data_IF_085895386557
#
_entry.id   IF_085895386557
#
_cell.length_a   1.000
_cell.length_b   1.000
_cell.length_c   1.000
_cell.angle_alpha   90.00
_cell.angle_beta   90.00
_cell.angle_gamma   90.00
#
_symmetry.space_group_name_H-M   'P 1'
#
loop_
_entity.id
_entity.type
_entity.pdbx_description
1 polymer ?
#
# COMPACT_ATOMS: atom_id res chain seq x y z
N UNK A 1 -21.82 30.20 32.61
CA UNK A 1 -21.23 29.34 31.79
C UNK A 1 -21.59 29.41 30.51
N UNK A 2 -22.48 30.58 29.73
CA UNK A 2 -23.01 31.17 28.75
C UNK A 2 -22.73 31.85 27.46
N UNK A 3 -21.61 32.41 28.35
CA UNK A 3 -20.65 33.38 27.69
C UNK A 3 -19.33 33.05 26.90
N UNK A 4 -19.07 31.89 27.47
CA UNK A 4 -17.83 31.48 26.95
C UNK A 4 -17.51 30.74 25.47
N UNK A 5 -19.36 30.32 25.13
CA UNK A 5 -19.00 29.57 23.93
C UNK A 5 -19.42 30.39 22.47
N UNK A 6 -20.20 32.13 23.09
CA UNK A 6 -20.63 32.91 22.23
C UNK A 6 -19.08 33.14 21.67
N UNK A 7 -17.71 33.65 22.48
CA UNK A 7 -16.39 33.81 21.80
C UNK A 7 -16.10 33.09 21.02
N UNK A 8 -16.07 31.69 21.98
CA UNK A 8 -15.89 30.62 20.82
C UNK A 8 -16.09 30.48 19.48
N UNK A 9 -17.33 30.49 19.31
CA UNK A 9 -18.26 30.39 18.29
C UNK A 9 -17.92 31.58 17.26
N UNK A 10 -17.74 33.18 17.50
CA UNK A 10 -17.33 34.50 16.92
C UNK A 10 -16.20 34.11 16.27
N UNK A 11 -14.99 33.42 17.64
CA UNK A 11 -13.09 33.34 16.68
C UNK A 11 -13.77 32.03 15.86
N UNK A 12 -14.35 31.28 16.02
CA UNK A 12 -14.39 30.20 14.38
C UNK A 12 -15.03 30.28 13.36
N UNK A 13 -16.33 31.31 13.52
CA UNK A 13 -16.99 32.08 12.16
C UNK A 13 -16.04 32.79 11.41
N UNK A 14 -14.96 33.92 12.52
CA UNK A 14 -14.73 34.72 11.84
C UNK A 14 -12.61 34.11 11.01
N UNK A 15 -12.79 33.05 11.59
CA UNK A 15 -11.61 32.59 11.07
C UNK A 15 -12.09 31.41 9.65
N UNK A 16 -12.91 30.80 9.62
CA UNK A 16 -13.86 30.65 8.55
C UNK A 16 -14.12 31.23 7.52
N UNK A 17 -14.53 32.56 7.72
CA UNK A 17 -15.09 33.70 6.97
C UNK A 17 -13.34 34.07 5.60
N UNK A 18 -12.12 34.62 7.12
CA UNK A 18 -10.56 34.77 6.70
C UNK A 18 -10.43 33.76 5.71
N UNK A 19 -10.15 32.73 5.87
CA UNK A 19 -9.96 31.00 5.19
C UNK A 19 -11.03 31.19 4.10
N UNK A 20 -12.11 31.74 3.81
CA UNK A 20 -13.06 31.53 2.75
C UNK A 20 -12.38 32.88 1.71
N UNK A 21 -11.89 33.74 2.38
CA UNK A 21 -11.74 35.09 1.29
C UNK A 21 -10.39 34.69 0.84
N UNK A 22 -9.41 33.99 1.68
CA UNK A 22 -8.49 33.84 1.14
C UNK A 22 -8.29 32.67 0.08
N UNK A 23 -8.89 31.64 0.09
CA UNK A 23 -9.62 30.88 -0.99
C UNK A 23 -9.79 31.30 -2.17
N UNK A 24 -10.39 32.45 -2.18
CA UNK A 24 -11.09 33.04 -3.42
C UNK A 24 -10.49 33.91 -3.95
N UNK A 25 -9.38 34.36 -3.47
CA UNK A 25 -8.26 35.32 -4.20
C UNK A 25 -7.03 34.17 -5.17
N UNK A 26 -6.39 34.96 -6.01
CA UNK A 26 -5.44 34.32 -7.39
C UNK A 26 -4.17 34.53 -6.79
N UNK A 27 -4.25 35.87 -5.94
CA UNK A 27 -2.63 36.68 -5.24
C UNK A 27 -3.40 36.70 -3.86
N UNK A 28 -2.21 36.87 -3.17
CA UNK A 28 -2.14 37.47 -1.59
C UNK A 28 -0.94 38.27 -1.46
N UNK A 29 -1.18 39.06 -0.98
CA UNK A 29 -0.32 39.90 -0.19
C UNK A 29 -0.03 40.21 0.90
N UNK A 30 1.20 39.61 1.26
CA UNK A 30 1.82 39.62 2.76
C UNK A 30 3.12 40.46 2.90
N UNK A 31 2.80 41.75 4.08
CA UNK A 31 4.60 42.08 3.77
C UNK A 31 5.16 42.91 2.85
N UNK A 32 4.02 42.84 2.24
CA UNK A 32 5.17 43.42 0.49
C UNK A 32 4.80 42.36 -0.24
N UNK A 33 4.99 41.06 -0.31
CA UNK A 33 5.51 40.49 -0.88
C UNK A 33 3.75 39.30 -1.22
N UNK A 34 3.97 39.60 -2.94
CA UNK A 34 2.87 38.94 -3.71
C UNK A 34 2.98 37.19 -3.78
N UNK A 35 2.23 36.84 -2.95
CA UNK A 35 2.19 35.16 -3.05
C UNK A 35 1.41 34.70 -3.96
N UNK A 36 1.39 34.55 -5.34
CA UNK A 36 0.52 33.56 -6.23
C UNK A 36 0.28 32.16 -5.85
N UNK A 37 -1.15 31.64 -5.97
CA UNK A 37 -1.77 30.28 -5.54
C UNK A 37 -1.20 29.57 -6.95
N UNK A 38 -0.24 28.57 -6.46
CA UNK A 38 0.07 27.98 -7.69
C UNK A 38 -0.82 26.84 -8.12
N UNK A 39 -0.75 27.50 -9.56
CA UNK A 39 -2.02 26.64 -10.44
C UNK A 39 -1.92 25.10 -10.58
N UNK A 40 -1.55 23.97 -9.71
CA UNK A 40 -1.41 22.67 -10.22
C UNK A 40 -1.75 22.24 -11.55
N UNK A 41 -3.17 22.85 -11.54
CA UNK A 41 -3.43 22.26 -13.41
C UNK A 41 -2.70 22.46 -14.36
N UNK A 42 -2.39 23.47 -14.33
CA UNK A 42 -1.48 24.23 -15.24
C UNK A 42 0.54 23.82 -15.11
N UNK A 43 0.64 23.63 -14.02
CA UNK A 43 2.16 23.09 -13.63
C UNK A 43 2.26 21.37 -14.01
N UNK A 44 0.73 20.59 -13.94
CA UNK A 44 1.06 19.50 -14.42
C UNK A 44 0.89 19.32 -15.90
N UNK A 45 0.25 20.37 -16.41
CA UNK A 45 0.01 20.40 -18.21
C UNK A 45 1.09 20.53 -18.89
N UNK A 46 2.24 21.67 -18.06
CA UNK A 46 3.76 22.45 -18.71
C UNK A 46 4.57 21.18 -18.98
N UNK A 47 4.38 20.62 -17.62
CA UNK A 47 5.40 19.05 -17.00
C UNK A 47 5.43 18.16 -18.50
N UNK A 48 3.81 17.69 -19.01
CA UNK A 48 3.58 16.63 -19.93
C UNK A 48 3.81 17.41 -20.90
N UNK A 49 3.86 18.87 -21.44
CA UNK A 49 3.96 19.49 -22.71
C UNK A 49 5.63 19.49 -22.81
N UNK A 50 6.43 19.62 -21.74
CA UNK A 50 7.92 20.20 -21.52
C UNK A 50 8.51 19.03 -22.46
N UNK A 51 7.86 17.64 -21.81
CA UNK A 51 8.36 16.20 -22.37
C UNK A 51 8.15 15.47 -23.96
N UNK A 52 7.58 16.32 -24.51
CA UNK A 52 7.25 16.10 -26.03
C UNK A 52 7.76 17.27 -26.63
N UNK A 53 8.95 18.12 -26.68
CA UNK A 53 9.16 19.35 -27.54
C UNK A 53 10.65 19.09 -27.34
N UNK A 54 11.38 18.12 -26.93
CA UNK A 54 12.60 18.09 -28.24
C UNK A 54 13.08 17.09 -29.14
N UNK A 55 12.53 17.65 -30.11
CA UNK A 55 12.77 16.64 -31.66
C UNK A 55 14.20 17.78 -32.25
N UNK A 56 14.81 18.02 -32.57
CA UNK A 56 15.87 18.75 -33.35
C UNK A 56 15.38 18.30 -34.92
N UNK A 57 15.57 19.15 -35.48
CA UNK A 57 15.23 19.27 -37.21
C UNK A 57 16.75 18.36 -37.44
N UNK A 58 16.91 17.37 -38.01
CA UNK A 58 18.37 17.12 -38.57
C UNK A 58 17.52 16.92 -40.16
N UNK A 59 18.56 17.11 -40.95
CA UNK A 59 18.05 16.86 -42.47
C UNK A 59 18.67 15.60 -43.23
N UNK A 60 17.39 15.33 -43.97
CA UNK A 60 17.63 14.04 -44.78
C UNK A 60 18.99 14.19 -45.38
N UNK A 61 20.03 13.30 -45.39
CA UNK A 61 20.75 12.26 -46.45
C UNK A 61 20.48 10.74 -46.30
N UNK A 62 19.79 10.46 -47.61
CA UNK A 62 19.73 8.97 -48.08
C UNK A 62 21.02 8.13 -48.21
N UNK A 63 20.74 7.09 -46.86
CA UNK A 63 21.49 5.66 -47.26
C UNK A 63 20.77 4.46 -46.62
N UNK A 64 20.32 3.88 -46.89
CA UNK A 64 19.56 2.64 -46.33
C UNK A 64 20.12 1.65 -45.40
N UNK A 65 19.54 1.57 -44.06
CA UNK A 65 19.46 0.61 -43.34
C UNK A 65 18.85 -0.01 -42.68
N UNK A 66 18.21 -1.44 -42.45
CA UNK A 66 17.23 -1.55 -41.59
C UNK A 66 16.58 -1.11 -40.32
N UNK A 67 15.28 -1.14 -40.48
CA UNK A 67 14.55 -0.54 -39.33
C UNK A 67 14.60 -2.10 -38.54
N UNK A 68 15.41 -1.68 -37.22
CA UNK A 68 15.32 -2.61 -36.41
C UNK A 68 14.01 -1.57 -35.33
N UNK A 69 12.46 -1.94 -35.15
CA UNK A 69 12.20 -1.60 -34.72
C UNK A 69 12.44 -2.05 -32.97
N UNK A 70 12.67 -0.18 -32.49
CA UNK A 70 12.71 -0.31 -31.36
C UNK A 70 11.17 -0.46 -30.56
N UNK A 71 10.52 -1.20 -30.56
CA UNK A 71 9.25 -1.94 -29.55
C UNK A 71 9.72 -1.31 -28.38
N UNK A 72 8.42 -0.26 -27.97
CA UNK A 72 8.57 0.50 -26.98
C UNK A 72 7.28 -1.18 -26.44
N UNK A 73 8.05 -1.97 -25.07
CA UNK A 73 7.57 -2.68 -24.24
C UNK A 73 6.79 -1.90 -23.80
N UNK A 74 5.11 -2.28 -24.59
CA UNK A 74 3.84 -1.44 -23.67
C UNK A 74 4.08 -3.03 -22.35
N UNK A 75 4.01 -2.40 -21.13
CA UNK A 75 3.92 -3.29 -19.71
C UNK A 75 2.55 -3.29 -20.25
N UNK A 76 2.47 -4.84 -20.48
CA UNK A 76 0.79 -5.22 -20.86
C UNK A 76 0.50 -5.59 -19.23
N UNK A 77 -0.82 -4.70 -18.96
CA UNK A 77 -1.08 -5.12 -17.60
C UNK A 77 -2.12 -6.01 -17.85
N UNK A 78 -1.57 -7.21 -16.92
CA UNK A 78 -2.92 -8.86 -17.19
C UNK A 78 -4.18 -8.51 -16.37
N UNK A 79 -4.80 -7.85 -17.24
CA UNK A 79 -6.51 -7.89 -16.85
C UNK A 79 -7.44 -9.13 -16.63
N UNK A 80 -6.66 -10.39 -16.64
CA UNK A 80 -7.25 -11.64 -16.45
C UNK A 80 -7.45 -11.77 -14.93
N UNK A 81 -8.83 -12.27 -14.24
CA UNK A 81 -9.32 -12.33 -13.33
C UNK A 81 -8.19 -13.32 -12.19
N UNK A 82 -8.22 -12.88 -10.93
CA UNK A 82 -7.16 -13.45 -10.48
C UNK A 82 -7.68 -14.05 -8.89
N UNK A 83 -6.88 -15.19 -8.79
CA UNK A 83 -7.37 -15.62 -7.17
C UNK A 83 -6.45 -15.46 -6.15
N UNK A 84 -6.28 -13.99 -5.17
CA UNK A 84 -5.60 -13.12 -4.36
C UNK A 84 -5.83 -14.13 -2.71
N UNK A 85 -4.85 -14.83 -2.39
CA UNK A 85 -4.50 -15.01 -1.00
C UNK A 85 -3.81 -14.06 -0.10
N UNK A 86 -4.96 -13.52 1.15
CA UNK A 86 -3.89 -13.06 1.72
C UNK A 86 -3.80 -13.41 3.09
N UNK A 87 -2.37 -13.46 3.52
CA UNK A 87 -2.60 -14.24 4.76
C UNK A 87 -1.89 -13.77 6.12
N UNK A 88 -1.68 -13.83 6.95
CA UNK A 88 -1.27 -13.00 8.61
C UNK A 88 -1.33 -13.00 9.94
N UNK A 89 -1.06 -12.28 10.26
CA UNK A 89 -1.40 -11.93 12.01
C UNK A 89 -3.27 -10.99 12.13
N UNK A 90 -3.07 -10.59 13.05
CA UNK A 90 -4.76 -9.95 13.21
C UNK A 90 -5.09 -8.52 12.76
N UNK A 91 -3.43 -8.00 12.12
CA UNK A 91 -3.54 -6.40 11.17
C UNK A 91 -4.72 -6.73 10.32
N UNK A 92 -4.88 -8.31 9.23
CA UNK A 92 -5.41 -8.03 8.15
C UNK A 92 -7.34 -8.15 8.85
N UNK A 93 -7.64 -7.95 9.86
CA UNK A 93 -8.76 -7.48 10.01
C UNK A 93 -9.35 -6.36 9.64
N UNK A 94 -7.62 -5.13 9.47
CA UNK A 94 -8.45 -3.71 8.63
C UNK A 94 -7.84 -3.92 7.26
N UNK A 95 -6.93 -4.30 6.81
CA UNK A 95 -6.38 -5.00 5.50
C UNK A 95 -7.18 -5.43 4.83
N UNK A 96 -7.59 -6.76 5.07
CA UNK A 96 -8.68 -7.31 4.17
C UNK A 96 -9.56 -7.00 3.71
N UNK A 97 -10.75 -6.10 4.22
CA UNK A 97 -12.03 -5.77 3.58
C UNK A 97 -11.22 -4.16 2.70
N UNK A 98 -10.34 -3.47 2.36
CA UNK A 98 -9.94 -2.39 1.89
C UNK A 98 -9.10 -3.85 0.70
N UNK A 99 -8.59 -4.36 0.53
CA UNK A 99 -8.19 -5.34 -0.38
C UNK A 99 -9.56 -6.37 -1.21
N UNK A 100 -10.56 -6.57 -0.04
CA UNK A 100 -11.67 -7.27 -0.77
C UNK A 100 -12.54 -6.19 -1.71
N UNK A 101 -12.39 -5.04 -1.74
CA UNK A 101 -12.75 -3.41 -2.24
C UNK A 101 -12.44 -4.00 -3.80
N UNK A 102 -10.57 -3.93 -3.75
CA UNK A 102 -9.96 -4.04 -5.09
C UNK A 102 -10.25 -5.02 -5.80
N UNK A 103 -9.97 -5.96 -4.96
CA UNK A 103 -10.28 -7.54 -5.48
C UNK A 103 -11.52 -7.47 -6.51
N UNK A 104 -12.65 -7.33 -6.24
CA UNK A 104 -14.25 -6.90 -6.20
C UNK A 104 -14.45 -5.99 -7.85
N UNK A 105 -13.68 -5.40 -7.47
CA UNK A 105 -13.84 -3.88 -8.35
C UNK A 105 -13.09 -4.39 -9.66
N UNK A 106 -12.09 -4.91 -10.02
CA UNK A 106 -10.77 -5.74 -10.54
C UNK A 106 -11.12 -7.11 -11.27
N UNK A 107 -12.79 -7.72 -10.54
CA UNK A 107 -12.99 -9.21 -11.36
C UNK A 107 -12.09 -10.19 -10.35
N UNK A 108 -11.15 -9.80 -9.31
CA UNK A 108 -10.28 -10.69 -8.96
C UNK A 108 -11.52 -11.41 -7.23
N UNK A 109 -11.05 -12.85 -7.23
CA UNK A 109 -11.48 -13.23 -5.70
C UNK A 109 -10.30 -13.21 -4.91
N UNK A 110 -11.23 -12.91 -3.45
CA UNK A 110 -9.92 -12.74 -2.20
C UNK A 110 -10.45 -13.55 -1.74
N UNK A 111 -9.08 -14.56 -1.03
CA UNK A 111 -9.07 -15.47 0.07
C UNK A 111 -7.80 -15.03 1.25
N UNK A 112 -9.12 -14.37 2.52
CA UNK A 112 -8.40 -14.12 3.58
C UNK A 112 -8.26 -15.27 4.76
N UNK A 113 -6.77 -15.58 5.02
CA UNK A 113 -6.30 -16.21 6.52
C UNK A 113 -5.94 -15.58 7.44
N UNK A 114 -6.57 -15.24 8.29
CA UNK A 114 -6.33 -14.43 9.70
C UNK A 114 -6.00 -15.48 10.50
N UNK A 115 -4.60 -15.36 11.39
CA UNK A 115 -4.36 -16.49 12.32
C UNK A 115 -4.01 -15.27 13.86
N UNK A 116 -4.98 -15.35 14.78
CA UNK A 116 -4.35 -14.12 15.78
C UNK A 116 -3.43 -14.84 16.34
N UNK A 117 -2.67 -13.35 16.36
CA UNK A 117 -1.06 -13.90 17.41
C UNK A 117 0.12 -14.43 16.95
N UNK A 118 -0.41 -14.87 15.88
CA UNK A 118 0.60 -15.64 14.60
C UNK A 118 1.51 -14.63 14.20
N UNK A 119 3.13 -15.12 14.08
CA UNK A 119 3.92 -14.80 13.88
C UNK A 119 4.68 -15.57 12.43
N UNK A 120 6.20 -15.24 12.49
CA UNK A 120 6.81 -15.51 11.25
C UNK A 120 7.41 -17.36 12.27
N UNK A 121 7.46 -17.36 12.60
CA UNK A 121 7.84 -18.87 13.30
C UNK A 121 6.33 -19.73 13.48
N UNK A 122 5.52 -18.93 13.96
CA UNK A 122 4.25 -20.28 13.83
C UNK A 122 3.81 -20.44 12.66
N UNK A 123 3.51 -19.52 11.40
CA UNK A 123 3.63 -19.89 9.79
C UNK A 123 4.60 -20.62 9.10
N UNK A 124 6.26 -20.20 9.51
CA UNK A 124 7.24 -21.28 8.91
C UNK A 124 7.50 -22.32 9.89
N UNK A 125 6.70 -23.18 10.62
CA UNK A 125 6.57 -24.58 11.30
C UNK A 125 5.42 -25.40 11.34
N UNK A 126 4.50 -24.62 10.41
CA UNK A 126 3.41 -25.13 10.25
C UNK A 126 2.80 -25.56 8.51
N UNK A 127 2.12 -26.83 8.29
CA UNK A 127 1.75 -26.79 6.90
C UNK A 127 0.90 -25.85 5.98
N UNK A 128 0.29 -25.47 7.03
CA UNK A 128 -1.23 -24.35 6.69
C UNK A 128 -1.29 -23.59 5.46
N UNK A 129 0.04 -22.81 5.10
CA UNK A 129 -0.13 -21.81 3.87
C UNK A 129 0.40 -23.06 3.15
N UNK A 130 0.87 -24.22 3.05
CA UNK A 130 0.81 -24.70 1.76
C UNK A 130 -0.79 -26.23 1.69
N UNK A 131 -1.57 -25.88 2.18
CA UNK A 131 -2.78 -26.41 2.68
C UNK A 131 -3.70 -25.08 2.00
N UNK A 132 -3.66 -23.69 2.32
CA UNK A 132 -4.24 -22.50 1.67
C UNK A 132 -3.68 -22.15 -0.01
N UNK A 133 -2.85 -22.78 0.22
CA UNK A 133 -1.83 -22.65 -1.65
C UNK A 133 -2.93 -23.40 -2.60
N UNK A 134 -2.50 -24.63 -1.76
CA UNK A 134 -3.58 -26.03 -2.36
C UNK A 134 -4.43 -25.40 -2.01
N UNK A 135 -5.19 -25.28 -1.82
CA UNK A 135 -6.64 -25.21 -1.76
C UNK A 135 -7.25 -23.56 -2.80
N UNK A 136 -6.71 -22.90 -2.31
CA UNK A 136 -7.06 -22.19 -2.79
C UNK A 136 -6.41 -21.52 -4.78
N UNK A 137 -5.51 -22.46 -4.81
CA UNK A 137 -4.37 -21.46 -6.10
C UNK A 137 -4.13 -20.11 -5.99
N UNK A 138 -3.91 -19.74 -5.30
CA UNK A 138 -3.59 -18.02 -5.44
C UNK A 138 -2.66 -17.70 -6.79
N UNK A 139 -2.89 -16.84 -7.44
CA UNK A 139 -1.97 -16.39 -8.76
C UNK A 139 -1.60 -15.02 -7.91
N UNK A 140 -1.73 -14.69 -6.81
CA UNK A 140 -0.94 -13.59 -5.94
C UNK A 140 -1.43 -13.83 -4.52
N UNK A 141 -0.39 -13.48 -3.99
CA UNK A 141 -0.02 -13.59 -2.39
C UNK A 141 0.36 -12.22 -1.91
N UNK A 142 -0.62 -11.57 -0.68
CA UNK A 142 -0.45 -10.76 0.14
C UNK A 142 0.23 -11.41 1.52
N UNK A 143 1.53 -11.16 2.11
CA UNK A 143 1.66 -11.65 3.60
C UNK A 143 1.48 -10.31 4.36
N UNK A 144 0.40 -10.37 5.56
CA UNK A 144 0.91 -9.73 6.61
C UNK A 144 1.49 -10.12 7.84
N UNK A 145 2.58 -10.23 7.88
CA UNK A 145 3.30 -10.54 9.66
C UNK A 145 4.66 -9.45 9.72
N UNK A 146 4.84 -9.69 11.50
CA UNK A 146 5.80 -9.21 11.91
C UNK A 146 5.25 -8.24 13.29
N UNK A 147 3.82 -8.19 12.97
CA UNK A 147 3.28 -7.29 14.41
C UNK A 147 3.90 -7.55 15.95
N UNK A 148 3.38 -9.16 15.78
CA UNK A 148 3.23 -10.13 17.17
C UNK A 148 4.83 -10.31 17.28
N UNK A 149 5.78 -9.79 16.64
CA UNK A 149 7.49 -9.99 17.02
C UNK A 149 8.33 -8.85 16.65
N UNK A 150 7.31 -7.56 16.93
CA UNK A 150 8.46 -6.12 16.77
C UNK A 150 9.29 -6.57 18.24
N UNK A 151 9.02 -7.00 19.02
CA UNK A 151 9.89 -6.97 20.42
C UNK A 151 10.46 -8.34 20.69
N UNK A 152 10.51 -9.17 19.60
CA UNK A 152 11.61 -10.18 20.08
C UNK A 152 13.02 -10.37 19.86
N UNK A 153 13.59 -10.45 20.96
CA UNK A 153 15.39 -9.86 20.72
C UNK A 153 15.71 -11.37 19.95
N UNK A 154 16.97 -10.66 19.12
CA UNK A 154 17.82 -11.09 18.57
C UNK A 154 17.10 -11.67 17.02
N UNK A 155 16.18 -11.34 16.83
CA UNK A 155 14.60 -11.07 15.68
C UNK A 155 15.71 -11.99 14.42
N UNK A 156 16.96 -11.37 14.03
CA UNK A 156 17.50 -12.15 12.79
C UNK A 156 18.03 -12.99 13.50
N UNK A 157 18.33 -13.40 14.08
CA UNK A 157 19.12 -14.66 14.45
C UNK A 157 17.92 -16.02 14.61
N UNK A 158 16.85 -15.65 15.48
CA UNK A 158 15.78 -16.15 16.00
C UNK A 158 14.50 -16.76 15.38
N UNK A 159 14.61 -16.03 13.70
CA UNK A 159 13.27 -15.88 12.96
C UNK A 159 13.73 -15.71 11.23
N UNK A 160 14.97 -15.79 11.12
CA UNK A 160 15.29 -16.06 9.87
C UNK A 160 15.09 -17.25 8.66
N UNK A 161 15.37 -18.16 9.49
CA UNK A 161 14.51 -19.15 8.87
C UNK A 161 13.20 -19.82 8.74
N UNK A 162 12.44 -18.93 9.89
CA UNK A 162 10.87 -19.28 9.13
C UNK A 162 10.94 -18.06 8.21
N UNK A 163 11.31 -16.90 8.28
CA UNK A 163 10.97 -16.20 6.83
C UNK A 163 11.37 -16.76 5.77
N UNK A 164 12.14 -17.78 5.75
CA UNK A 164 12.59 -18.02 4.59
C UNK A 164 11.77 -19.49 3.96
N UNK A 165 11.75 -20.09 5.03
CA UNK A 165 10.44 -21.07 5.10
C UNK A 165 9.33 -20.76 4.39
N UNK A 166 8.29 -19.76 4.58
CA UNK A 166 7.35 -18.93 4.29
C UNK A 166 7.48 -18.93 3.15
N UNK A 167 8.68 -18.35 2.65
CA UNK A 167 8.99 -17.41 1.22
C UNK A 167 8.95 -19.16 0.26
N UNK A 168 10.20 -20.17 0.41
CA UNK A 168 10.14 -21.39 0.16
C UNK A 168 8.66 -21.82 -0.19
N UNK A 169 7.66 -21.86 0.64
CA UNK A 169 6.04 -22.03 0.76
C UNK A 169 5.33 -21.17 -0.23
N UNK A 170 5.53 -20.24 -0.52
CA UNK A 170 4.84 -19.36 -1.33
C UNK A 170 5.57 -19.67 -2.26
N UNK A 171 7.11 -20.06 -3.33
CA UNK A 171 7.49 -20.33 -4.30
C UNK A 171 7.31 -19.46 -5.09
N UNK A 172 7.48 -19.57 -6.67
CA UNK A 172 6.87 -18.89 -7.80
C UNK A 172 6.38 -18.05 -7.65
N UNK A 173 5.04 -18.12 -6.82
CA UNK A 173 3.97 -16.91 -6.94
C UNK A 173 4.11 -15.51 -6.84
N UNK A 174 3.55 -14.99 -7.80
CA UNK A 174 4.25 -13.37 -7.42
C UNK A 174 3.39 -12.99 -6.02
N UNK A 175 4.56 -12.19 -4.94
CA UNK A 175 3.82 -11.96 -3.64
C UNK A 175 4.02 -10.42 -3.35
N UNK A 176 3.61 -9.97 -2.12
CA UNK A 176 3.95 -8.76 -1.72
C UNK A 176 3.86 -9.21 -0.15
N UNK A 177 4.78 -8.68 0.75
CA UNK A 177 4.89 -8.74 2.08
C UNK A 177 5.14 -7.37 2.48
N UNK A 178 3.92 -7.32 3.47
CA UNK A 178 3.45 -5.69 3.95
C UNK A 178 4.22 -6.01 5.96
N UNK A 179 5.15 -5.15 5.89
CA UNK A 179 5.70 -4.57 7.35
C UNK A 179 4.76 -4.44 8.15
N UNK A 180 4.96 -4.26 9.18
CA UNK A 180 4.12 -4.03 10.75
C UNK A 180 3.67 -2.85 10.57
N UNK A 181 2.76 -2.29 11.21
CA UNK A 181 2.11 -1.12 11.17
C UNK A 181 3.19 -0.52 12.74
N UNK A 182 4.39 -0.18 12.83
CA UNK A 182 4.92 0.07 13.84
C UNK A 182 4.31 1.29 14.72
N UNK A 183 4.31 0.46 16.03
CA UNK A 183 3.27 1.71 17.05
C UNK A 183 4.76 1.95 18.04
N UNK A 184 5.57 1.58 18.03
CA UNK A 184 6.93 1.82 18.51
C UNK A 184 8.14 1.40 17.61
N UNK A 185 9.25 1.07 18.39
CA UNK A 185 10.91 0.71 17.29
C UNK A 185 10.45 -0.86 17.63
N UNK A 186 11.05 -1.29 16.23
CA UNK A 186 10.84 -2.59 16.43
C UNK A 186 12.59 -3.47 16.72
N UNK A 187 12.91 -4.89 17.37
CA UNK A 187 14.03 -5.21 17.41
C UNK A 187 14.47 -5.52 16.09
N UNK A 188 14.68 -5.30 14.65
CA UNK A 188 14.89 -5.20 13.14
C UNK A 188 13.48 -6.70 12.27
N UNK A 189 12.47 -6.60 12.37
CA UNK A 189 11.81 -7.34 12.28
C UNK A 189 11.63 -7.07 10.71
N UNK A 190 11.09 -5.36 10.26
CA UNK A 190 11.38 -5.13 9.37
C UNK A 190 12.68 -5.31 8.27
N UNK A 191 13.89 -5.41 9.08
CA UNK A 191 15.09 -5.64 8.68
C UNK A 191 15.20 -6.72 8.33
N UNK A 192 14.84 -8.13 8.90
CA UNK A 192 15.12 -8.78 8.52
C UNK A 192 14.32 -9.33 7.47
N UNK A 193 12.75 -9.01 7.15
CA UNK A 193 12.12 -9.10 6.01
C UNK A 193 12.43 -8.69 4.71
N UNK A 194 13.12 -7.58 4.87
CA UNK A 194 13.55 -7.19 3.89
C UNK A 194 15.02 -7.66 3.46
N UNK A 195 15.77 -8.21 4.15
CA UNK A 195 17.14 -9.06 3.77
C UNK A 195 16.54 -10.23 2.71
N UNK A 196 15.86 -11.16 3.44
CA UNK A 196 15.21 -11.90 3.20
C UNK A 196 13.93 -11.92 1.55
N UNK A 197 13.41 -10.91 1.48
CA UNK A 197 12.71 -10.97 0.46
C UNK A 197 13.11 -10.19 -1.02
N UNK A 198 13.20 -10.08 -2.21
CA UNK A 198 13.25 -9.60 -3.40
C UNK A 198 13.30 -8.22 -3.24
N UNK A 199 13.88 -7.36 -4.17
CA UNK A 199 13.74 -6.00 -4.51
C UNK A 199 12.25 -5.88 -5.00
N UNK A 200 11.49 -5.20 -4.35
CA UNK A 200 10.00 -4.66 -4.53
C UNK A 200 9.13 -5.42 -4.32
N UNK A 201 9.19 -6.48 -3.76
CA UNK A 201 8.09 -7.60 -2.76
C UNK A 201 7.95 -7.15 -1.10
N UNK A 202 8.94 -5.82 -0.82
CA UNK A 202 8.30 -5.46 0.99
C UNK A 202 8.13 -4.30 0.50
N UNK A 203 7.15 -3.87 1.15
CA UNK A 203 6.31 -2.56 1.08
C UNK A 203 6.72 -2.04 3.13
N UNK A 204 7.37 -1.43 3.52
CA UNK A 204 7.69 -0.93 4.41
C UNK A 204 6.67 -0.01 4.96
N UNK A 205 5.84 -0.65 5.87
CA UNK A 205 4.62 0.59 7.25
C UNK A 205 5.38 1.22 8.28
N UNK A 206 6.73 0.93 8.57
CA UNK A 206 6.93 1.43 9.42
C UNK A 206 7.49 2.81 8.81
N UNK A 207 7.09 3.87 10.07
CA UNK A 207 7.11 5.17 10.11
C UNK A 207 5.63 6.03 9.27
N UNK A 208 4.92 5.41 8.52
CA UNK A 208 3.66 5.77 8.42
C UNK A 208 2.79 5.84 10.25
N UNK A 209 1.68 6.69 9.49
CA UNK A 209 1.03 7.69 10.51
C UNK A 209 -0.18 6.49 10.54
N UNK A 210 -0.43 6.09 11.46
CA UNK A 210 -2.07 5.55 11.99
C UNK A 210 -2.80 5.84 13.21
N UNK A 211 -3.94 6.49 12.88
CA UNK A 211 -4.56 6.13 14.06
C UNK A 211 -4.93 4.90 14.50
N UNK A 212 -5.20 4.68 15.84
CA UNK A 212 -4.70 3.50 16.41
C UNK A 212 -6.73 3.38 17.64
N UNK A 213 -6.83 2.29 17.41
CA UNK A 213 -8.02 1.60 18.02
C UNK A 213 -7.80 1.49 19.60
N UNK A 214 -8.86 1.61 20.03
CA UNK A 214 -8.71 1.36 21.69
C UNK A 214 -8.00 0.62 22.46
N UNK A 215 -6.71 -0.97 22.33
CA UNK A 215 -5.95 -1.12 22.25
C UNK A 215 -4.92 -0.69 22.20
N UNK A 216 -4.53 0.68 21.14
CA UNK A 216 -3.12 1.19 21.29
C UNK A 216 -2.46 0.41 19.96
N UNK A 217 -2.55 -0.68 19.54
CA UNK A 217 -2.30 -1.46 19.12
C UNK A 217 -2.66 -1.72 17.52
N UNK A 218 -3.97 -2.05 17.39
CA UNK A 218 -4.28 -1.84 15.49
C UNK A 218 -4.35 -0.51 15.13
N UNK A 219 -4.43 -0.45 13.99
CA UNK A 219 -5.40 0.68 13.09
C UNK A 219 -6.13 0.85 13.11
N UNK A 220 -6.92 2.04 13.05
CA UNK A 220 -8.40 1.96 12.97
C UNK A 220 -9.15 1.54 11.76
N UNK A 221 -10.34 1.26 11.55
CA UNK A 221 -10.64 0.65 10.06
C UNK A 221 -10.22 2.04 9.02
N UNK A 222 -10.29 3.31 9.12
CA UNK A 222 -9.75 3.80 8.13
C UNK A 222 -8.44 4.09 7.92
N UNK A 223 -8.14 4.11 9.20
CA UNK A 223 -6.44 4.28 9.05
C UNK A 223 -5.98 2.64 8.41
N UNK A 224 -6.17 1.58 8.51
CA UNK A 224 -6.02 0.57 7.92
C UNK A 224 -6.55 0.30 6.26
N UNK A 225 -7.47 1.29 6.06
CA UNK A 225 -8.13 1.05 4.44
C UNK A 225 -7.45 2.09 4.15
N UNK A 226 -6.55 2.96 4.05
CA UNK A 226 -5.59 4.08 3.48
C UNK A 226 -4.25 3.58 4.04
N UNK A 227 -3.86 2.31 4.81
CA UNK A 227 -2.64 1.59 4.59
C UNK A 227 -3.04 0.76 3.45
N UNK A 228 -3.68 0.04 3.16
CA UNK A 228 -4.00 -0.63 1.63
C UNK A 228 -4.21 -0.04 0.77
N UNK A 229 -4.25 1.27 0.98
CA UNK A 229 -4.00 2.16 -0.57
C UNK A 229 -2.82 2.92 -0.87
N UNK A 230 -2.05 2.23 0.49
CA UNK A 230 -0.53 3.01 0.32
C UNK A 230 0.06 2.10 -0.68
N UNK A 231 -0.37 0.31 -0.18
CA UNK A 231 0.25 -0.58 -0.37
C UNK A 231 0.02 -0.53 -1.95
N UNK A 232 -1.22 -0.78 -2.03
CA UNK A 232 -1.59 -0.53 -3.93
C UNK A 232 -1.15 0.20 -4.75
N UNK A 233 -1.18 1.72 -4.22
CA UNK A 233 -0.34 2.67 -4.80
C UNK A 233 1.12 3.02 -5.01
N UNK A 234 1.87 2.22 -3.94
CA UNK A 234 3.14 1.31 -4.03
C UNK A 234 3.15 0.33 -4.84
N UNK A 235 2.65 -0.63 -4.94
CA UNK A 235 2.75 -2.20 -5.93
C UNK A 235 2.69 -1.38 -7.40
N UNK A 236 1.91 0.03 -7.67
CA UNK A 236 1.41 0.38 -8.97
C UNK A 236 2.81 1.10 -9.83
N UNK A 237 3.59 1.32 -8.60
CA UNK A 237 5.00 2.12 -8.92
C UNK A 237 5.69 1.21 -9.22
N UNK A 238 6.27 0.16 -8.55
CA UNK A 238 7.18 -0.99 -8.18
C UNK A 238 7.13 -2.02 -8.92
N UNK A 239 5.27 -2.49 -9.29
CA UNK A 239 5.09 -3.85 -9.29
C UNK A 239 4.41 -4.19 -10.63
N UNK A 240 4.02 -2.98 -11.51
CA UNK A 240 3.29 -2.48 -12.48
C UNK A 240 3.09 -3.81 -13.18
N UNK A 241 1.82 -4.40 -13.71
CA UNK A 241 1.63 -5.10 -14.97
C UNK A 241 1.34 -6.83 -14.49
N UNK A 242 1.74 -7.27 -12.92
CA UNK A 242 1.90 -8.19 -12.39
C UNK A 242 -0.07 -8.69 -12.24
N UNK A 243 -0.66 -7.81 -11.59
CA UNK A 243 -1.96 -7.77 -11.01
C UNK A 243 -2.88 -6.46 -10.96
N UNK A 244 -3.63 -6.24 -12.09
CA UNK A 244 -4.42 -4.86 -11.60
C UNK A 244 -5.37 -4.79 -10.69
N UNK A 245 -5.27 -3.41 -9.69
CA UNK A 245 -5.78 -3.20 -8.80
C UNK A 245 -6.28 -1.52 -8.45
N UNK A 246 -7.29 -1.24 -9.79
CA UNK A 246 -7.15 -0.10 -9.70
C UNK A 246 -8.34 0.57 -8.76
N UNK A 247 -8.38 1.66 -8.41
CA UNK A 247 -9.11 2.15 -7.10
C UNK A 247 -10.67 1.91 -7.19
N UNK A 248 -11.29 1.31 -6.36
CA UNK A 248 -12.54 1.15 -6.31
C UNK A 248 -13.44 2.31 -5.05
N UNK A 249 -14.38 2.69 -5.69
CA UNK A 249 -15.26 3.62 -5.47
C UNK A 249 -16.04 2.86 -3.93
N UNK A 250 -15.79 1.46 -4.13
CA UNK A 250 -16.46 1.10 -2.47
C UNK A 250 -15.31 1.29 -1.18
N UNK A 251 -15.27 2.18 -0.02
CA UNK A 251 -14.45 2.04 1.03
C UNK A 251 -13.68 0.88 1.34
N UNK A 252 -14.62 -0.37 1.27
CA UNK A 252 -14.66 -1.60 2.23
C UNK A 252 -15.47 -2.77 1.61
N UNK A 253 -14.92 -3.75 1.37
CA UNK A 253 -15.66 -5.20 0.47
C UNK A 253 -15.77 -6.68 1.50
N UNK A 254 -16.51 -7.69 1.37
CA UNK A 254 -16.37 -8.67 2.16
C UNK A 254 -15.02 -9.35 1.11
N UNK A 255 -14.63 -10.52 1.56
CA UNK A 255 -13.11 -11.43 1.48
C UNK A 255 -14.43 -12.23 0.45
N UNK A 256 -14.10 -13.20 -0.55
CA UNK A 256 -14.78 -14.79 -0.95
C UNK A 256 -14.92 -15.84 0.15
N UNK A 257 -14.05 -15.57 0.41
CA UNK A 257 -13.77 -16.72 1.88
C UNK A 257 -12.72 -15.94 3.18
N UNK A 258 -13.19 -15.79 4.01
CA UNK A 258 -12.45 -15.36 5.35
C UNK A 258 -12.41 -17.09 6.11
N UNK A 259 -11.15 -17.29 6.37
CA UNK A 259 -11.04 -18.03 7.34
C UNK A 259 -10.04 -17.46 8.77
N UNK A 260 -10.97 -17.83 9.77
CA UNK A 260 -9.80 -17.21 11.13
C UNK A 260 -9.28 -18.30 11.79
N UNK A 261 -8.19 -18.18 12.84
CA UNK A 261 -7.24 -19.21 13.00
C UNK A 261 -7.08 -18.43 14.76
N UNK A 262 -7.32 -19.60 16.08
CA UNK A 262 -6.70 -18.89 17.03
C UNK A 262 -5.21 -19.26 17.27
N UNK A 263 -4.98 -18.64 18.38
CA UNK A 263 -3.68 -18.82 18.63
C UNK A 263 -3.40 -19.96 19.23
N UNK A 264 -2.25 -20.30 18.70
CA UNK A 264 -1.45 -21.43 19.20
C UNK A 264 -0.76 -21.46 20.60
N UNK A 265 -1.67 -22.31 21.40
CA UNK A 265 -0.74 -22.34 23.06
C UNK A 265 0.63 -22.74 22.88
#
# INVERSE_FOLDING_TARGET
>A
MKKTYISLWLLLTTTFAFFTVLSSQDTIKIAGIELAKPDIIEELTKATVAETTETEEIKTEDTGIDNAMITENEVVTDTLPKNILIFGDSMLEGLSPRLAAYAKHNGHTLYSVIWYSSTSKVWGTSTKLEEYISKFKPDFIFVSLGANEMFVKDIAKTRDEYVKTILSQIGDIPYIWIGPPNWKDDTGINELVKKNVPQGRFFLSKGMHFDRASDKVHPTRASAALWMDSVINWMAKNRNGEIRLTRPSKASGKADKTITLQPVN
#
